data_IF_879143018267
#
_entry.id   IF_879143018267
#
_cell.length_a   1.000
_cell.length_b   1.000
_cell.length_c   1.000
_cell.angle_alpha   90.00
_cell.angle_beta   90.00
_cell.angle_gamma   90.00
#
_symmetry.space_group_name_H-M   'P 1'
#
loop_
_entity.id
_entity.type
_entity.pdbx_description
1 polymer ?
#
# COMPACT_ATOMS: atom_id res chain seq x y z
N UNK A 1 -1.28 -24.21 -18.13
CA UNK A 1 -0.79 -23.52 -17.31
C UNK A 1 -1.37 -22.42 -16.19
N UNK A 2 -1.12 -21.88 -15.06
CA UNK A 2 -2.13 -20.66 -14.49
C UNK A 2 -1.38 -20.10 -14.79
N UNK A 3 -2.30 -19.05 -15.74
CA UNK A 3 -1.41 -17.75 -16.17
C UNK A 3 -1.30 -16.87 -14.81
N UNK A 4 0.11 -17.02 -14.93
CA UNK A 4 0.03 -16.01 -13.53
C UNK A 4 -0.38 -13.91 -14.37
N UNK A 5 -1.32 -13.79 -13.28
CA UNK A 5 -1.49 -12.24 -13.51
C UNK A 5 -0.92 -11.45 -13.18
N UNK A 6 -0.97 -10.24 -13.47
CA UNK A 6 0.34 -9.39 -13.36
C UNK A 6 0.41 -9.04 -11.86
N UNK A 7 1.78 -9.01 -11.62
CA UNK A 7 1.79 -8.42 -10.43
C UNK A 7 1.45 -6.73 -10.08
N UNK A 8 0.56 -6.81 -8.97
CA UNK A 8 0.35 -5.50 -8.84
C UNK A 8 0.78 -4.83 -7.21
N UNK A 9 1.71 -3.51 -7.84
CA UNK A 9 2.21 -3.16 -6.33
C UNK A 9 1.91 -1.84 -6.51
N UNK A 10 1.48 -1.61 -4.92
CA UNK A 10 0.58 -0.71 -4.83
C UNK A 10 2.24 0.49 -3.86
N UNK A 11 2.64 1.82 -4.61
CA UNK A 11 3.83 2.62 -4.39
C UNK A 11 3.04 3.89 -3.63
N UNK A 12 3.05 4.37 -2.16
CA UNK A 12 3.07 5.05 -1.86
C UNK A 12 4.16 6.19 -0.65
N UNK A 13 5.13 6.72 -1.51
CA UNK A 13 5.92 7.43 -0.77
C UNK A 13 7.30 6.43 -1.18
N UNK A 14 8.24 6.49 -0.10
CA UNK A 14 9.66 5.68 -0.19
C UNK A 14 9.40 4.44 0.19
N UNK A 15 8.83 4.53 1.72
CA UNK A 15 8.86 3.19 2.36
C UNK A 15 7.70 2.24 2.16
N UNK A 16 6.67 2.27 1.97
CA UNK A 16 5.23 1.91 1.41
C UNK A 16 4.86 1.29 -0.20
N UNK A 17 5.88 -0.08 -0.17
CA UNK A 17 5.48 -0.66 -1.29
C UNK A 17 5.16 -1.82 -1.37
N UNK A 18 4.12 -2.19 -1.41
CA UNK A 18 2.83 -3.42 -1.09
C UNK A 18 2.29 -4.17 -2.15
N UNK A 19 2.18 -5.23 -2.20
CA UNK A 19 1.92 -5.80 -3.10
C UNK A 19 0.34 -6.02 -3.07
N UNK A 20 -0.58 -5.67 -4.28
CA UNK A 20 -1.82 -5.75 -3.93
C UNK A 20 -2.68 -6.25 -4.60
N UNK A 21 -3.84 -6.53 -4.49
CA UNK A 21 -5.08 -7.29 -5.49
C UNK A 21 -5.95 -5.89 -5.44
N UNK A 22 -6.71 -6.11 -6.87
CA UNK A 22 -7.70 -5.17 -6.92
C UNK A 22 -9.13 -5.77 -6.54
N UNK A 23 -9.48 -5.58 -5.28
CA UNK A 23 -11.06 -5.76 -4.64
C UNK A 23 -11.87 -6.02 -5.56
N UNK A 24 -11.91 -4.01 -6.11
CA UNK A 24 -13.05 -3.36 -7.11
C UNK A 24 -12.50 -2.58 -7.09
N UNK A 25 -12.99 -2.43 -8.86
CA UNK A 25 -13.04 -0.72 -9.80
C UNK A 25 -14.15 -0.32 -10.27
N UNK A 26 -14.17 0.46 -10.05
CA UNK A 26 -16.05 1.35 -10.39
C UNK A 26 -15.07 2.76 -11.14
N UNK A 27 -16.04 2.97 -12.60
CA UNK A 27 -15.10 3.91 -13.18
C UNK A 27 -16.68 5.17 -13.44
N UNK A 28 -16.36 6.39 -13.22
CA UNK A 28 -17.55 7.39 -13.69
C UNK A 28 -17.09 8.29 -14.52
N UNK A 29 -17.46 8.07 -16.08
CA UNK A 29 -17.06 8.94 -17.02
C UNK A 29 -17.81 10.48 -17.01
N UNK A 30 -16.98 11.60 -16.71
CA UNK A 30 -17.34 13.03 -16.39
C UNK A 30 -17.31 13.54 -17.86
N UNK A 31 -16.73 14.19 -18.82
CA UNK A 31 -16.54 14.52 -19.64
C UNK A 31 -16.77 13.81 -21.10
N UNK A 32 -16.97 14.12 -22.36
CA UNK A 32 -16.78 13.53 -23.35
C UNK A 32 -17.07 14.63 -24.75
N UNK A 33 -16.09 14.21 -25.47
CA UNK A 33 -16.13 14.92 -26.89
C UNK A 33 -17.34 14.81 -27.58
N UNK A 34 -17.27 15.87 -28.45
CA UNK A 34 -18.43 15.41 -29.64
C UNK A 34 -18.92 14.18 -30.08
N UNK A 35 -17.86 13.75 -30.65
CA UNK A 35 -18.08 11.72 -31.09
C UNK A 35 -18.55 10.86 -29.67
N UNK A 36 -18.54 11.59 -28.66
CA UNK A 36 -19.08 10.72 -27.39
C UNK A 36 -17.59 9.77 -26.64
N UNK A 37 -16.86 10.51 -27.07
CA UNK A 37 -15.46 9.38 -26.24
C UNK A 37 -15.35 9.88 -25.20
N UNK A 38 -15.53 9.34 -24.26
CA UNK A 38 -15.19 9.87 -22.47
C UNK A 38 -13.64 10.98 -22.88
N UNK A 39 -13.71 11.78 -22.66
CA UNK A 39 -11.64 12.86 -22.29
C UNK A 39 -11.13 12.99 -21.10
N UNK A 40 -12.63 12.52 -19.92
CA UNK A 40 -12.59 12.47 -18.50
C UNK A 40 -13.22 11.65 -17.99
N UNK A 41 -12.66 10.83 -16.70
CA UNK A 41 -13.32 9.66 -15.73
C UNK A 41 -12.49 10.03 -14.45
N UNK A 42 -13.35 9.77 -13.75
CA UNK A 42 -13.21 9.53 -12.27
C UNK A 42 -12.55 7.77 -11.62
N UNK A 43 -11.85 7.00 -11.59
CA UNK A 43 -12.27 5.68 -11.44
C UNK A 43 -11.36 5.77 -9.43
N UNK A 44 -12.48 5.08 -8.88
CA UNK A 44 -12.23 4.52 -7.69
C UNK A 44 -11.79 2.84 -7.92
N UNK A 45 -10.76 2.50 -6.98
CA UNK A 45 -10.12 1.02 -6.65
C UNK A 45 -10.28 0.87 -5.37
N UNK A 46 -10.70 -0.26 -4.70
CA UNK A 46 -10.71 -1.04 -3.61
C UNK A 46 -9.56 -2.19 -3.59
N UNK A 47 -8.03 -1.72 -2.86
CA UNK A 47 -6.98 -2.75 -2.99
C UNK A 47 -6.83 -3.23 -1.44
N UNK A 48 -6.71 -4.46 -1.58
CA UNK A 48 -6.44 -5.60 -0.45
C UNK A 48 -4.67 -5.97 -0.41
N UNK A 49 -3.82 -5.82 0.65
CA UNK A 49 -2.77 -6.24 0.52
C UNK A 49 -2.71 -7.58 0.57
N UNK A 50 -1.64 -8.23 -0.25
CA UNK A 50 -1.66 -10.10 -0.02
C UNK A 50 -1.30 -10.69 0.88
N UNK A 51 -1.57 -11.82 1.20
CA UNK A 51 -0.54 -12.27 2.24
C UNK A 51 -0.03 -13.31 1.43
N UNK A 52 1.35 -12.91 1.51
CA UNK A 52 1.71 -14.11 0.84
C UNK A 52 2.24 -15.14 1.13
N UNK A 53 2.30 -16.38 0.67
CA UNK A 53 2.69 -17.59 1.27
C UNK A 53 4.45 -17.71 1.49
N UNK A 54 4.90 -18.34 2.75
CA UNK A 54 6.37 -18.19 2.91
C UNK A 54 6.95 -19.12 1.94
N UNK A 55 6.52 -19.96 0.93
CA UNK A 55 6.63 -20.79 0.16
C UNK A 55 6.66 -20.43 -1.12
N UNK A 56 6.09 -19.30 -1.40
CA UNK A 56 5.71 -18.40 -2.93
C UNK A 56 7.37 -18.25 -3.58
N UNK A 57 7.28 -18.85 -4.74
CA UNK A 57 8.44 -18.11 -5.36
C UNK A 57 8.51 -16.87 -5.67
N UNK A 58 7.37 -15.76 -5.50
CA UNK A 58 7.22 -14.01 -5.62
C UNK A 58 8.41 -13.78 -4.92
N UNK A 59 9.45 -13.93 -5.49
CA UNK A 59 10.65 -12.34 -4.80
C UNK A 59 10.35 -11.29 -4.98
N UNK A 60 9.54 -10.68 -5.94
CA UNK A 60 9.31 -9.26 -5.58
C UNK A 60 7.99 -8.39 -4.69
N UNK A 61 6.94 -9.26 -4.19
CA UNK A 61 6.24 -9.54 -3.55
C UNK A 61 6.81 -9.61 -1.85
N UNK A 62 7.43 -10.69 -1.86
CA UNK A 62 8.04 -10.42 -0.98
C UNK A 62 8.98 -9.56 -0.32
N UNK A 63 10.10 -9.31 -1.22
CA UNK A 63 10.68 -8.16 -0.89
C UNK A 63 9.82 -6.54 -1.01
N UNK A 64 9.30 -6.23 -1.28
CA UNK A 64 8.28 -5.54 -1.10
C UNK A 64 7.49 -5.52 0.41
N UNK A 65 7.16 -6.67 0.46
CA UNK A 65 6.37 -6.65 1.74
C UNK A 65 7.61 -6.52 3.06
N UNK A 66 8.28 -7.10 3.00
CA UNK A 66 9.68 -6.85 3.74
C UNK A 66 10.38 -5.79 3.95
N UNK A 67 10.12 -4.93 2.96
CA UNK A 67 10.90 -3.51 2.82
C UNK A 67 9.69 -2.79 4.14
N UNK A 68 8.59 -2.46 3.72
CA UNK A 68 7.60 -2.11 4.19
C UNK A 68 7.57 -2.22 5.74
N UNK A 69 7.36 -3.46 5.71
CA UNK A 69 7.14 -4.13 7.15
C UNK A 69 8.37 -3.55 8.15
N UNK A 70 9.66 -3.84 7.61
CA UNK A 70 10.95 -3.05 7.98
C UNK A 70 10.98 -2.19 8.38
N UNK A 71 10.51 -1.13 7.50
CA UNK A 71 10.47 0.27 7.64
C UNK A 71 9.17 0.99 8.47
N UNK A 72 8.15 0.14 8.71
CA UNK A 72 7.10 0.36 9.82
C UNK A 72 7.41 0.15 11.31
N UNK A 73 8.14 -1.08 11.09
CA UNK A 73 8.97 -1.63 12.76
C UNK A 73 9.91 -0.64 13.36
N UNK A 74 10.47 0.18 12.22
CA UNK A 74 11.74 1.22 12.25
C UNK A 74 10.78 2.41 13.10
N UNK A 75 10.13 2.82 12.73
CA UNK A 75 9.02 3.96 12.95
C UNK A 75 8.00 3.26 14.23
N UNK A 76 7.74 2.25 14.29
CA UNK A 76 7.16 2.25 15.47
C UNK A 76 8.22 1.95 16.69
N UNK A 77 9.40 1.47 16.75
CA UNK A 77 10.46 1.68 17.66
C UNK A 77 10.70 3.70 17.93
N UNK A 78 10.95 3.86 16.85
CA UNK A 78 11.27 5.67 17.20
C UNK A 78 9.57 6.16 17.94
N UNK A 79 8.40 5.82 17.49
CA UNK A 79 7.41 6.40 18.51
C UNK A 79 7.60 5.45 20.09
N UNK A 80 7.82 4.84 20.27
CA UNK A 80 7.80 4.04 21.37
C UNK A 80 9.22 5.02 21.94
N UNK A 81 10.15 5.19 21.62
CA UNK A 81 11.10 6.12 22.51
C UNK A 81 10.77 7.56 22.83
N UNK A 82 10.21 8.14 21.78
CA UNK A 82 9.09 9.65 22.18
C UNK A 82 8.82 9.55 23.29
N UNK A 83 7.58 8.83 22.73
CA UNK A 83 6.52 8.41 24.41
C UNK A 83 7.14 8.55 25.20
N UNK A 84 8.44 7.35 25.79
CA UNK A 84 9.04 7.24 26.99
C UNK A 84 9.40 8.74 27.62
N UNK A 85 10.24 9.46 26.90
CA UNK A 85 10.66 10.90 26.90
C UNK A 85 9.23 12.00 27.10
N UNK A 86 8.08 11.84 26.60
CA UNK A 86 6.85 12.67 26.86
C UNK A 86 6.29 11.79 28.19
N UNK A 87 6.43 10.97 28.89
CA UNK A 87 6.24 10.41 30.37
C UNK A 87 6.69 11.05 31.67
N UNK A 88 8.34 10.88 31.29
CA UNK A 88 9.01 12.00 32.44
C UNK A 88 8.76 13.15 32.65
N UNK A 89 8.27 13.80 31.67
CA UNK A 89 8.21 14.93 31.86
C UNK A 89 6.72 15.39 32.44
N UNK A 90 5.72 15.01 32.74
CA UNK A 90 4.66 14.69 33.27
C UNK A 90 4.52 14.77 34.81
N UNK A 91 5.62 13.74 35.17
CA UNK A 91 6.08 13.65 36.81
C UNK A 91 6.58 15.10 37.63
N UNK A 92 5.75 15.74 38.39
CA UNK A 92 5.92 16.76 38.93
C UNK A 92 6.37 16.78 40.46
N UNK A 93 7.94 17.66 40.43
CA UNK A 93 8.79 17.40 41.48
C UNK A 93 7.83 18.11 42.41
#
# INVERSE_FOLDING_TARGET
PRENYPRILFIWGLTRVLPVVIDSMSITEQHFDPLLNPIQAEVSLGLSVINIDPCSDDRIAKGAMEYSNLAKDAQAIANLANTAQQVVDIIPF
#
